data_IF_820002048617
#
_entry.id   IF_820002048617
#
_cell.length_a   1.000
_cell.length_b   1.000
_cell.length_c   1.000
_cell.angle_alpha   90.00
_cell.angle_beta   90.00
_cell.angle_gamma   90.00
#
_symmetry.space_group_name_H-M   'P 1'
#
loop_
_entity.id
_entity.type
_entity.pdbx_description
1 polymer ?
#
# COMPACT_ATOMS: atom_id res chain seq x y z
N UNK A 1 10.86 25.72 3.18
CA UNK A 1 11.66 26.28 2.21
C UNK A 1 11.40 27.38 1.43
N UNK A 2 10.46 26.25 0.76
CA UNK A 2 9.34 26.47 -0.84
C UNK A 2 8.81 27.92 -0.52
N UNK A 3 7.91 28.22 0.36
CA UNK A 3 7.60 29.53 0.92
C UNK A 3 8.34 30.29 1.16
N UNK A 4 9.54 30.57 1.98
CA UNK A 4 10.44 31.30 2.13
C UNK A 4 11.26 32.02 0.63
N UNK A 5 11.42 30.96 -0.43
CA UNK A 5 12.02 31.08 -1.43
C UNK A 5 10.99 32.44 -1.82
N UNK A 6 9.37 31.92 -2.07
CA UNK A 6 8.68 32.44 -3.05
C UNK A 6 8.78 33.56 -2.77
N UNK A 7 8.55 34.19 -1.33
CA UNK A 7 8.30 35.44 -0.59
C UNK A 7 8.92 36.43 -1.05
N UNK A 8 9.96 35.51 -1.53
CA UNK A 8 11.22 36.48 -2.01
C UNK A 8 11.23 37.10 -3.16
N UNK A 9 10.23 36.60 -4.07
CA UNK A 9 10.09 36.72 -5.41
C UNK A 9 8.93 37.43 -5.49
N UNK A 10 9.32 38.87 -5.99
CA UNK A 10 8.09 39.99 -6.28
C UNK A 10 6.87 39.64 -7.17
N UNK A 11 7.41 38.60 -8.32
CA UNK A 11 6.74 38.53 -9.30
C UNK A 11 6.07 37.44 -9.50
N UNK A 12 5.99 36.51 -7.59
CA UNK A 12 4.77 34.77 -7.79
C UNK A 12 4.51 35.36 -6.45
N UNK A 13 3.42 35.11 -6.30
CA UNK A 13 2.41 34.43 -5.13
C UNK A 13 2.58 32.85 -4.36
N UNK A 14 2.80 33.52 -3.14
CA UNK A 14 2.72 32.00 -2.34
C UNK A 14 1.74 30.97 -2.73
N UNK A 15 0.43 31.18 -3.24
CA UNK A 15 -0.55 30.77 -3.51
C UNK A 15 0.04 29.56 -5.13
N UNK A 16 0.83 29.63 -5.48
CA UNK A 16 1.64 29.26 -6.34
C UNK A 16 2.22 27.59 -5.93
N UNK A 17 2.23 27.56 -4.94
CA UNK A 17 2.52 26.21 -4.24
C UNK A 17 1.23 25.43 -4.16
N UNK A 18 1.49 23.72 -4.68
CA UNK A 18 0.43 23.07 -4.52
C UNK A 18 0.59 22.05 -3.16
N UNK A 19 0.06 22.99 -2.47
CA UNK A 19 -0.06 22.57 -0.78
C UNK A 19 -0.85 21.60 -1.25
N UNK A 20 -2.23 20.80 -2.21
CA UNK A 20 -2.50 20.23 -1.98
C UNK A 20 -2.47 18.83 -2.68
N UNK A 21 -0.78 18.58 -2.87
CA UNK A 21 0.17 17.40 -2.90
C UNK A 21 -0.16 17.19 -1.80
N UNK A 22 0.32 17.23 -0.10
CA UNK A 22 0.65 16.89 0.44
C UNK A 22 -0.53 16.14 1.39
N UNK A 23 -1.79 16.56 1.57
CA UNK A 23 -2.54 15.62 1.83
C UNK A 23 -2.79 14.56 0.95
N UNK A 24 -2.88 14.59 -0.30
CA UNK A 24 -3.01 13.73 -1.74
C UNK A 24 -1.95 12.36 -1.26
N UNK A 25 -0.77 12.74 -0.97
CA UNK A 25 0.29 12.12 -1.00
C UNK A 25 0.40 10.91 0.13
N UNK A 26 0.08 11.98 1.53
CA UNK A 26 0.50 10.86 2.81
C UNK A 26 -1.25 10.52 2.75
N UNK A 27 -2.74 10.35 3.03
CA UNK A 27 -3.49 9.76 2.33
C UNK A 27 -3.55 8.47 1.72
N UNK A 28 -2.57 8.47 0.56
CA UNK A 28 -2.25 7.05 -0.33
C UNK A 28 -1.47 6.42 0.63
N UNK A 29 -0.47 6.71 1.30
CA UNK A 29 0.01 5.51 2.18
C UNK A 29 0.11 5.52 3.98
N UNK A 30 -1.03 6.48 4.22
CA UNK A 30 -1.38 6.40 5.75
C UNK A 30 -2.89 6.51 5.72
N UNK A 31 -3.28 7.06 6.97
CA UNK A 31 -4.98 7.12 7.04
C UNK A 31 -5.18 8.79 7.02
N UNK A 32 -6.65 9.05 6.91
CA UNK A 32 -6.42 10.10 6.38
C UNK A 32 -6.74 11.00 7.89
N UNK A 33 -6.13 11.27 9.15
CA UNK A 33 -6.22 11.78 9.76
C UNK A 33 -4.73 12.20 9.72
N UNK A 34 -3.70 11.20 9.91
CA UNK A 34 -2.42 11.40 9.55
C UNK A 34 -1.71 12.57 8.68
N UNK A 35 -3.01 12.34 7.36
CA UNK A 35 -2.94 13.10 6.49
C UNK A 35 -2.79 14.98 6.75
N UNK A 36 -4.58 14.56 7.74
CA UNK A 36 -4.85 15.87 8.15
C UNK A 36 -4.06 16.60 8.86
N UNK A 37 -3.74 16.00 10.19
CA UNK A 37 -2.76 16.70 11.09
C UNK A 37 -1.06 16.98 10.02
N UNK A 38 -0.35 16.26 9.39
CA UNK A 38 0.71 16.50 8.51
C UNK A 38 0.34 18.03 7.61
N UNK A 39 -0.61 18.21 7.11
CA UNK A 39 -0.98 19.58 6.16
C UNK A 39 -1.39 20.35 7.04
N UNK A 40 -2.35 20.24 8.06
CA UNK A 40 -2.55 21.41 9.04
C UNK A 40 -1.24 21.95 9.73
N UNK A 41 -0.39 21.03 10.15
CA UNK A 41 0.88 21.55 10.46
C UNK A 41 2.22 22.08 9.20
N UNK A 42 1.61 22.04 8.51
CA UNK A 42 2.71 22.56 7.22
C UNK A 42 1.84 23.97 6.68
N UNK A 43 0.43 23.82 6.44
CA UNK A 43 -0.44 24.95 6.51
C UNK A 43 0.30 26.06 7.42
N UNK A 44 0.35 25.46 8.79
CA UNK A 44 0.27 26.46 9.92
C UNK A 44 1.68 27.04 10.03
N UNK A 45 2.89 26.63 9.98
CA UNK A 45 4.01 26.49 9.51
C UNK A 45 4.05 27.32 8.62
N UNK A 46 3.83 26.99 7.20
CA UNK A 46 3.70 27.65 6.30
C UNK A 46 3.06 29.72 6.10
N UNK A 47 2.13 29.41 7.29
CA UNK A 47 1.20 30.98 7.57
C UNK A 47 2.27 32.01 8.04
N UNK A 48 2.88 31.32 9.12
CA UNK A 48 3.89 32.41 9.51
C UNK A 48 5.02 32.91 8.52
N UNK A 49 5.33 32.68 7.35
CA UNK A 49 5.98 33.07 6.36
C UNK A 49 5.09 33.66 5.19
N UNK A 50 3.68 33.55 5.24
CA UNK A 50 2.85 34.25 4.20
C UNK A 50 2.60 36.01 5.13
N UNK A 51 2.43 36.50 3.85
CA UNK A 51 2.03 37.96 4.33
C UNK A 51 0.59 38.11 4.49
N UNK A 52 -0.24 37.49 3.93
CA UNK A 52 -1.66 37.17 3.96
C UNK A 52 -2.15 35.82 4.90
N UNK A 53 -1.60 36.11 6.43
CA UNK A 53 -1.44 34.85 6.71
C UNK A 53 -2.90 34.26 7.42
N UNK A 54 -4.07 34.71 7.85
CA UNK A 54 -5.20 34.26 8.16
C UNK A 54 -5.90 33.93 6.75
N UNK A 55 -5.91 34.81 5.64
CA UNK A 55 -6.40 34.15 4.27
C UNK A 55 -5.60 32.40 3.52
N UNK A 56 -4.35 33.11 3.90
CA UNK A 56 -3.65 31.75 3.35
C UNK A 56 -3.51 30.39 4.17
N UNK A 57 -3.84 30.81 5.88
CA UNK A 57 -4.59 29.55 6.65
C UNK A 57 -5.74 28.90 6.09
N UNK A 58 -6.75 29.77 5.57
CA UNK A 58 -8.12 29.63 5.91
C UNK A 58 -7.81 29.00 4.80
N UNK A 59 -7.55 29.19 3.48
CA UNK A 59 -7.51 28.53 2.01
C UNK A 59 -7.06 27.53 1.98
N UNK A 60 -6.01 27.14 2.70
CA UNK A 60 -5.04 26.01 2.79
C UNK A 60 -6.04 24.69 3.39
N UNK A 61 -6.29 25.44 4.64
CA UNK A 61 -6.75 24.51 5.51
C UNK A 61 -8.25 23.95 4.51
N UNK A 62 -9.24 24.92 3.96
CA UNK A 62 -9.84 24.41 3.20
C UNK A 62 -9.81 23.14 1.63
N UNK A 63 -8.99 23.52 1.14
CA UNK A 63 -8.23 22.64 0.10
C UNK A 63 -7.94 21.39 1.09
N UNK A 64 -7.52 21.00 1.95
CA UNK A 64 -6.79 20.15 2.78
C UNK A 64 -8.32 19.47 3.04
N UNK A 65 -9.02 20.04 3.42
CA UNK A 65 -10.55 19.18 4.16
C UNK A 65 -11.09 19.10 2.31
N UNK A 66 -11.46 19.74 1.97
CA UNK A 66 -12.05 18.75 0.44
C UNK A 66 -10.93 17.74 0.02
N UNK A 67 -9.91 17.69 -0.09
CA UNK A 67 -9.00 16.91 -0.75
C UNK A 67 -9.15 15.21 0.66
N UNK A 68 -9.45 15.65 1.70
CA UNK A 68 -9.75 14.30 2.38
C UNK A 68 -11.50 14.15 2.31
N UNK A 69 -11.74 14.55 2.24
CA UNK A 69 -13.44 14.34 1.92
C UNK A 69 -13.87 13.44 0.77
N UNK A 70 -12.82 14.26 -0.16
CA UNK A 70 -13.23 13.25 -1.54
C UNK A 70 -12.44 11.98 -1.79
N UNK A 71 -13.15 10.93 -2.04
CA UNK A 71 -12.14 9.42 -2.13
C UNK A 71 -11.53 9.99 -3.86
N UNK A 72 -9.99 10.55 -3.69
CA UNK A 72 -9.22 10.14 -4.52
C UNK A 72 -8.98 9.20 -4.78
N UNK A 73 -9.42 8.77 -5.44
CA UNK A 73 -8.62 7.28 -6.11
C UNK A 73 -7.59 7.79 -7.19
N UNK A 74 -6.47 7.71 -7.23
CA UNK A 74 -5.90 8.16 -8.04
C UNK A 74 -5.45 7.16 -9.26
N UNK A 75 -5.84 5.97 -9.14
CA UNK A 75 -6.10 4.85 -10.27
C UNK A 75 -7.12 5.56 -11.20
N UNK A 76 -8.14 6.11 -11.23
CA UNK A 76 -8.76 6.61 -11.78
C UNK A 76 -9.52 7.97 -12.17
N UNK A 77 -8.37 8.33 -13.15
CA UNK A 77 -7.99 9.52 -14.10
C UNK A 77 -9.35 9.91 -14.39
N UNK A 78 -10.58 10.01 -14.68
CA UNK A 78 -11.56 10.45 -14.39
C UNK A 78 -12.06 10.55 -13.08
N UNK A 79 -11.86 9.98 -11.93
CA UNK A 79 -12.28 10.65 -10.54
C UNK A 79 -11.28 11.09 -10.21
N UNK A 80 -9.90 11.06 -10.75
CA UNK A 80 -8.98 12.28 -10.01
C UNK A 80 -8.83 13.53 -10.62
N UNK A 81 -9.28 13.81 -11.92
CA UNK A 81 -9.94 15.03 -12.79
C UNK A 81 -10.61 15.88 -11.84
N UNK A 82 -11.67 15.00 -11.53
CA UNK A 82 -12.95 15.50 -10.59
C UNK A 82 -12.75 16.07 -9.60
N UNK A 83 -11.36 15.44 -8.64
CA UNK A 83 -11.11 15.63 -7.53
C UNK A 83 -10.46 17.13 -7.95
N UNK A 84 -9.25 17.08 -9.03
CA UNK A 84 -8.95 18.17 -8.95
C UNK A 84 -9.67 19.37 -9.48
N UNK A 85 -10.33 19.61 -10.02
CA UNK A 85 -11.68 20.44 -10.24
C UNK A 85 -12.44 20.79 -8.85
N UNK A 86 -12.80 19.99 -8.49
CA UNK A 86 -13.27 19.92 -7.18
C UNK A 86 -12.78 21.11 -6.06
N UNK A 87 -11.16 20.95 -6.03
CA UNK A 87 -10.12 22.06 -5.48
C UNK A 87 -10.54 23.04 -6.17
N UNK A 88 -10.45 23.47 -7.20
CA UNK A 88 -10.44 24.70 -8.16
C UNK A 88 -11.36 25.24 -7.52
N UNK A 89 -12.44 24.22 -7.64
CA UNK A 89 -13.92 25.07 -7.46
C UNK A 89 -14.17 25.41 -5.58
N UNK A 90 -13.46 24.69 -5.01
CA UNK A 90 -13.38 25.15 -3.38
C UNK A 90 -12.60 26.21 -3.14
N UNK A 91 -11.28 26.18 -3.71
CA UNK A 91 -10.06 27.21 -3.88
C UNK A 91 -11.10 28.36 -3.95
N UNK A 92 -11.88 28.69 -5.64
CA UNK A 92 -12.21 29.47 -5.74
C UNK A 92 -13.06 30.16 -5.15
N UNK A 93 -14.27 29.64 -4.75
CA UNK A 93 -15.12 29.96 -3.75
C UNK A 93 -14.90 30.38 -2.26
N UNK A 94 -14.08 29.81 -1.87
CA UNK A 94 -13.57 30.02 -0.86
C UNK A 94 -12.94 31.78 -0.80
N UNK A 95 -11.87 31.99 -1.92
CA UNK A 95 -11.26 32.83 -1.79
C UNK A 95 -12.42 33.98 -2.38
N UNK A 96 -13.27 34.02 -3.28
CA UNK A 96 -14.55 34.62 -3.19
C UNK A 96 -15.81 35.22 -2.14
N UNK A 97 -15.59 34.23 -1.05
CA UNK A 97 -16.59 33.99 0.43
C UNK A 97 -15.54 35.12 1.39
N UNK A 98 -14.67 34.89 1.25
CA UNK A 98 -14.09 35.81 2.23
C UNK A 98 -13.10 36.96 1.85
N UNK A 99 -13.13 37.00 0.21
CA UNK A 99 -12.80 38.87 -0.26
C UNK A 99 -13.97 39.39 -0.21
N UNK A 100 -15.52 38.82 0.05
CA UNK A 100 -16.33 39.49 0.42
C UNK A 100 -16.91 39.91 1.61
N UNK A 101 -16.35 38.76 2.41
CA UNK A 101 -16.45 39.22 4.20
C UNK A 101 -15.48 40.40 4.38
N UNK A 102 -14.33 40.45 4.06
CA UNK A 102 -13.16 41.37 4.10
C UNK A 102 -14.01 42.91 3.28
N UNK A 103 -14.35 42.61 2.03
CA UNK A 103 -14.24 43.92 1.78
C UNK A 103 -15.79 44.33 1.12
N UNK A 104 -16.72 43.70 1.88
CA UNK A 104 -18.00 43.97 1.69
C UNK A 104 -18.62 43.85 0.22
N UNK A 105 -17.73 44.09 -0.97
CA UNK A 105 -18.53 43.73 -2.17
C UNK A 105 -17.29 43.16 -2.82
N UNK A 106 -17.87 42.67 -4.87
CA UNK A 106 -17.33 42.04 -5.67
C UNK A 106 -16.28 43.02 -6.36
N UNK A 107 -16.45 44.43 -6.09
CA UNK A 107 -15.65 44.92 -6.61
C UNK A 107 -13.77 45.45 -6.54
N UNK A 108 -13.57 44.63 -5.11
CA UNK A 108 -12.33 44.49 -4.61
C UNK A 108 -11.78 43.06 -4.95
N UNK A 109 -12.38 42.19 -5.45
CA UNK A 109 -11.95 40.99 -5.88
C UNK A 109 -10.62 41.02 -7.12
N UNK A 110 -9.81 40.95 -6.68
CA UNK A 110 -8.28 40.31 -7.30
C UNK A 110 -8.47 39.32 -8.41
N UNK A 111 -8.93 39.25 -9.60
CA UNK A 111 -9.14 38.43 -10.26
C UNK A 111 -7.85 37.63 -11.09
N UNK A 112 -6.77 38.35 -10.50
CA UNK A 112 -5.46 37.71 -10.90
C UNK A 112 -5.18 36.46 -10.24
N UNK A 113 -5.60 36.54 -8.67
CA UNK A 113 -5.58 35.67 -7.93
C UNK A 113 -6.07 33.99 -8.57
N UNK A 114 -6.79 33.96 -9.38
CA UNK A 114 -7.49 33.14 -9.98
C UNK A 114 -6.90 32.40 -11.05
N UNK A 115 -5.71 32.96 -11.45
CA UNK A 115 -4.47 32.76 -11.92
C UNK A 115 -3.42 31.57 -11.51
N UNK A 116 -2.87 32.33 -9.99
CA UNK A 116 -2.92 31.24 -9.18
C UNK A 116 -3.47 29.79 -8.51
N UNK A 117 -4.49 30.62 -8.28
CA UNK A 117 -5.50 29.59 -7.74
C UNK A 117 -5.44 28.14 -9.00
N UNK A 118 -5.61 28.15 -10.60
CA UNK A 118 -5.27 27.71 -11.29
C UNK A 118 -4.28 26.84 -11.29
N UNK A 119 -2.97 27.83 -11.31
CA UNK A 119 -1.73 26.45 -11.72
C UNK A 119 -1.24 26.22 -10.50
N UNK A 120 -1.76 26.23 -9.08
CA UNK A 120 -1.36 25.67 -7.79
C UNK A 120 -2.31 24.19 -7.94
N UNK A 121 -3.67 24.26 -8.56
CA UNK A 121 -4.55 22.89 -8.70
C UNK A 121 -4.04 22.68 -9.50
N UNK A 122 -3.43 23.00 -11.00
CA UNK A 122 -2.84 21.85 -11.79
C UNK A 122 -1.56 21.14 -11.48
N UNK A 123 -0.70 22.12 -10.60
CA UNK A 123 0.46 21.41 -10.05
C UNK A 123 0.19 20.47 -9.12
N UNK A 124 -0.94 20.86 -8.45
CA UNK A 124 -1.58 19.58 -7.91
C UNK A 124 -1.42 17.53 -8.85
N UNK A 125 -2.03 18.15 -9.74
CA UNK A 125 -1.69 16.86 -10.59
C UNK A 125 -0.50 16.29 -10.29
N UNK A 126 0.48 16.76 -10.62
CA UNK A 126 1.89 16.17 -9.98
C UNK A 126 2.03 15.01 -8.41
N UNK A 127 1.16 15.04 -7.85
CA UNK A 127 0.72 14.61 -7.04
C UNK A 127 0.42 12.86 -7.32
N UNK A 128 0.06 12.39 -8.84
CA UNK A 128 0.39 11.22 -8.78
C UNK A 128 1.39 10.60 -9.73
N UNK A 129 2.17 11.08 -10.25
CA UNK A 129 3.53 10.53 -11.17
C UNK A 129 4.06 10.54 -9.31
N UNK A 130 4.55 11.47 -8.79
CA UNK A 130 4.94 11.12 -7.27
C UNK A 130 5.22 9.75 -6.72
N UNK A 131 3.82 9.58 -6.67
CA UNK A 131 3.38 8.33 -6.07
C UNK A 131 4.28 7.05 -6.19
N UNK A 132 4.55 6.57 -7.56
CA UNK A 132 5.20 5.63 -7.80
C UNK A 132 6.91 5.79 -7.47
N UNK A 133 6.96 7.29 -7.88
CA UNK A 133 8.26 7.88 -7.28
C UNK A 133 8.40 7.01 -6.16
N UNK A 134 8.07 7.94 -5.06
CA UNK A 134 7.71 7.51 -3.51
C UNK A 134 7.73 6.09 -3.51
N UNK A 135 6.98 5.43 -3.99
CA UNK A 135 7.37 3.92 -3.30
C UNK A 135 8.41 3.36 -3.97
N UNK A 136 9.27 3.59 -4.66
CA UNK A 136 10.37 3.08 -5.58
C UNK A 136 11.75 3.60 -4.48
N UNK A 137 11.69 4.73 -4.35
CA UNK A 137 12.60 5.42 -3.35
C UNK A 137 12.76 4.97 -1.92
N UNK A 138 11.27 5.11 -1.41
CA UNK A 138 11.24 4.51 0.15
C UNK A 138 10.92 3.17 0.48
N UNK A 139 10.54 2.58 -0.88
CA UNK A 139 10.06 1.05 -0.10
C UNK A 139 8.90 1.33 -0.01
N UNK A 140 7.98 2.36 -0.19
CA UNK A 140 6.59 2.13 0.94
C UNK A 140 5.87 1.26 -0.25
N UNK A 141 4.54 0.57 -0.07
CA UNK A 141 3.30 -0.06 -0.73
C UNK A 141 2.25 0.99 -0.80
N UNK A 142 1.89 1.53 -1.28
CA UNK A 142 0.21 2.12 -1.50
C UNK A 142 -0.28 1.20 -1.99
N UNK A 143 -2.25 1.72 -1.47
CA UNK A 143 -3.18 1.20 -1.68
C UNK A 143 -3.55 1.27 -3.28
N UNK A 144 -2.70 1.18 -3.90
CA UNK A 144 -3.24 1.70 -5.32
C UNK A 144 -2.13 0.03 -5.55
N UNK A 145 -0.87 0.03 -5.71
CA UNK A 145 -0.46 -1.10 -5.65
C UNK A 145 -0.86 -2.23 -5.14
N UNK A 146 -1.30 -2.68 -3.73
CA UNK A 146 -1.72 -3.43 -3.33
C UNK A 146 -3.26 -3.95 -4.08
N UNK A 147 -3.55 -2.96 -4.61
CA UNK A 147 -5.02 -3.06 -5.43
C UNK A 147 -4.68 -3.87 -6.85
N UNK A 148 -3.80 -3.23 -6.94
CA UNK A 148 -3.28 -4.17 -8.69
C UNK A 148 -2.83 -5.62 -8.01
N UNK A 149 -1.90 -5.55 -7.19
CA UNK A 149 -1.36 -7.06 -7.17
C UNK A 149 -2.37 -7.99 -6.44
N UNK A 150 -3.76 -7.34 -6.20
CA UNK A 150 -4.88 -8.27 -5.46
C UNK A 150 -5.57 -8.53 -7.29
N UNK A 151 -5.11 -8.73 -7.92
CA UNK A 151 -5.90 -8.92 -9.83
C UNK A 151 -5.47 -10.31 -10.24
N UNK A 152 -6.05 -10.92 -10.00
CA UNK A 152 -5.83 -12.35 -10.71
C UNK A 152 -5.39 -12.59 -12.04
N UNK A 153 -5.39 -11.37 -12.35
CA UNK A 153 -4.60 -11.64 -14.41
C UNK A 153 -3.35 -11.36 -13.92
N UNK A 154 -2.81 -10.97 -12.76
CA UNK A 154 -0.95 -11.06 -12.89
C UNK A 154 -0.75 -11.66 -13.02
N UNK A 155 0.66 -11.94 -13.96
CA UNK A 155 0.89 -13.16 -14.57
C UNK A 155 1.46 -14.32 -13.14
N UNK A 156 2.07 -13.71 -11.84
CA UNK A 156 2.52 -14.63 -11.27
C UNK A 156 1.37 -15.47 -10.65
N UNK A 157 -0.34 -14.87 -10.60
CA UNK A 157 -1.27 -15.81 -9.84
C UNK A 157 -1.53 -16.26 -11.29
N UNK A 158 -1.65 -16.14 -11.97
CA UNK A 158 -1.81 -17.11 -13.20
C UNK A 158 -0.97 -18.13 -13.33
N UNK A 159 -0.11 -17.89 -13.25
CA UNK A 159 1.15 -19.29 -13.24
C UNK A 159 0.40 -20.22 -11.80
N UNK A 160 0.35 -19.40 -10.66
CA UNK A 160 0.10 -20.07 -9.59
C UNK A 160 -1.15 -20.76 -10.08
N UNK A 161 -2.59 -20.15 -10.43
CA UNK A 161 -3.42 -21.04 -10.97
C UNK A 161 -3.51 -22.00 -11.89
N UNK A 162 -2.25 -22.10 -12.81
CA UNK A 162 -2.37 -23.11 -13.81
C UNK A 162 -1.17 -24.07 -13.13
N UNK A 163 -0.14 -24.27 -12.34
CA UNK A 163 0.86 -24.78 -11.35
C UNK A 163 0.41 -25.60 -10.65
N UNK A 164 -0.89 -24.96 -9.87
CA UNK A 164 -1.02 -25.13 -8.43
C UNK A 164 -2.40 -24.68 -8.40
N UNK A 165 -3.53 -25.43 -8.97
CA UNK A 165 -4.95 -24.54 -8.55
C UNK A 165 -5.68 -24.95 -7.31
N UNK A 166 -4.86 -26.08 -6.52
CA UNK A 166 -5.31 -25.88 -5.26
C UNK A 166 -5.11 -25.00 -4.14
N UNK A 167 -4.13 -25.09 -4.48
CA UNK A 167 -3.08 -23.68 -3.75
C UNK A 167 -3.49 -22.50 -3.94
N UNK A 168 -3.88 -21.77 -5.19
CA UNK A 168 -5.12 -20.67 -5.39
C UNK A 168 -6.10 -20.45 -4.29
N UNK A 169 -6.64 -21.60 -4.91
CA UNK A 169 -8.31 -21.62 -4.08
C UNK A 169 -7.68 -21.68 -2.62
N UNK A 170 -6.82 -22.45 -1.72
CA UNK A 170 -6.45 -22.09 -0.95
C UNK A 170 -6.39 -20.72 -0.49
N UNK A 171 -5.55 -20.62 -0.91
CA UNK A 171 -4.78 -18.87 -1.23
C UNK A 171 -6.21 -17.89 -0.99
N UNK A 172 -6.75 -18.15 -1.81
CA UNK A 172 -8.39 -17.18 -2.38
C UNK A 172 -9.06 -17.33 -0.34
N UNK A 173 -9.66 -18.31 0.14
CA UNK A 173 -9.88 -18.58 0.78
C UNK A 173 -9.66 -17.98 2.47
N UNK A 174 -8.16 -18.37 2.16
CA UNK A 174 -7.44 -17.36 3.29
C UNK A 174 -7.49 -16.35 3.07
N UNK A 175 -7.59 -15.41 2.26
CA UNK A 175 -7.62 -13.90 1.81
C UNK A 175 -8.37 -13.15 2.37
N UNK A 176 -9.94 -13.99 1.56
CA UNK A 176 -11.33 -13.76 2.62
C UNK A 176 -11.17 -13.46 3.97
N UNK A 177 -10.72 -14.48 4.63
CA UNK A 177 -11.25 -15.02 6.10
C UNK A 177 -10.08 -14.21 6.94
N UNK A 178 -9.14 -13.52 6.24
CA UNK A 178 -8.09 -12.87 7.05
C UNK A 178 -8.01 -11.61 6.39
N UNK A 179 -9.00 -11.20 5.42
CA UNK A 179 -9.21 -9.83 4.89
C UNK A 179 -10.75 -9.39 5.92
N UNK A 180 -11.56 -10.16 6.29
CA UNK A 180 -12.74 -9.94 7.39
C UNK A 180 -12.29 -9.67 8.90
N UNK A 181 -11.32 -10.37 9.01
CA UNK A 181 -10.60 -10.56 10.59
C UNK A 181 -10.13 -9.15 10.88
N UNK A 182 -8.95 -8.78 9.80
CA UNK A 182 -8.37 -7.36 9.51
C UNK A 182 -9.16 -6.12 9.76
N UNK A 183 -10.21 -6.21 8.72
CA UNK A 183 -11.40 -5.11 8.71
C UNK A 183 -11.80 -4.93 10.16
N UNK A 184 -12.25 -6.01 10.89
CA UNK A 184 -12.69 -5.79 12.53
C UNK A 184 -11.78 -5.19 13.48
N UNK A 185 -10.22 -5.69 13.11
CA UNK A 185 -9.50 -5.21 14.21
C UNK A 185 -8.90 -3.54 13.84
N UNK A 186 -9.39 -2.99 12.60
CA UNK A 186 -9.40 -1.93 12.19
C UNK A 186 -7.62 -1.84 11.37
N UNK A 187 -7.14 -3.44 10.96
CA UNK A 187 -5.65 -3.46 10.56
C UNK A 187 -5.85 -3.14 8.94
N UNK A 188 -4.47 -2.93 8.49
CA UNK A 188 -4.27 -2.95 7.05
C UNK A 188 -5.06 -4.18 6.02
N UNK A 189 -6.29 -4.55 5.86
CA UNK A 189 -7.17 -5.52 5.65
C UNK A 189 -6.45 -5.68 4.28
N UNK A 190 -6.73 -4.48 2.87
CA UNK A 190 -6.43 -4.81 1.96
C UNK A 190 -4.68 -5.34 1.77
N UNK A 191 -3.83 -5.08 2.57
CA UNK A 191 -2.90 -5.69 2.90
C UNK A 191 -2.48 -7.63 3.03
N UNK A 192 -3.27 -7.11 4.05
CA UNK A 192 -3.34 -8.71 4.81
C UNK A 192 -3.98 -10.02 3.57
N UNK A 193 -4.93 -9.54 2.60
CA UNK A 193 -5.65 -9.62 1.87
C UNK A 193 -4.61 -10.12 0.65
N UNK A 194 -4.04 -9.25 0.52
CA UNK A 194 -2.91 -9.49 -0.52
C UNK A 194 -1.84 -10.50 -0.33
N UNK A 195 -0.92 -10.03 0.75
CA UNK A 195 -0.16 -11.13 1.41
C UNK A 195 -1.26 -12.43 1.56
N UNK A 196 -2.19 -12.62 1.67
CA UNK A 196 -2.75 -13.96 1.64
C UNK A 196 -2.81 -14.41 0.38
N UNK A 197 -2.80 -13.77 -0.81
CA UNK A 197 -3.00 -14.34 -2.01
C UNK A 197 -1.11 -15.29 -2.12
N UNK A 198 -0.04 -14.28 -1.63
CA UNK A 198 1.14 -14.91 -2.70
C UNK A 198 1.63 -15.55 -1.39
N UNK A 199 1.24 -15.50 -0.60
CA UNK A 199 2.46 -16.61 1.10
C UNK A 199 2.87 -17.72 0.45
N UNK A 200 1.84 -18.49 -0.46
CA UNK A 200 1.87 -20.27 -0.58
C UNK A 200 2.40 -20.10 -2.48
N UNK A 201 2.76 -19.03 -2.85
CA UNK A 201 3.47 -19.10 -4.21
C UNK A 201 4.72 -19.82 -4.64
N UNK A 202 5.79 -19.98 -3.69
CA UNK A 202 6.42 -21.29 -3.59
C UNK A 202 5.73 -22.54 -3.92
N UNK A 203 4.76 -22.91 -3.53
CA UNK A 203 4.37 -24.35 -3.90
C UNK A 203 4.29 -24.70 -5.81
N UNK A 204 4.25 -23.54 -6.46
CA UNK A 204 4.28 -23.54 -8.03
C UNK A 204 5.48 -24.80 -8.38
N UNK A 205 6.63 -24.38 -7.80
CA UNK A 205 8.02 -25.01 -7.93
C UNK A 205 7.61 -26.77 -7.79
N UNK A 206 7.02 -27.20 -7.10
CA UNK A 206 7.16 -28.99 -6.92
C UNK A 206 5.08 -28.99 -6.22
N UNK A 207 4.27 -28.75 -6.77
CA UNK A 207 2.52 -28.71 -6.51
C UNK A 207 2.02 -29.71 -5.79
N UNK A 208 2.95 -30.93 -6.87
CA UNK A 208 1.95 -32.39 -6.35
C UNK A 208 2.67 -32.37 -5.17
N UNK A 209 3.28 -32.48 -4.76
CA UNK A 209 3.97 -32.29 -3.17
C UNK A 209 2.87 -32.08 -1.91
N UNK A 210 2.03 -31.19 -2.51
CA UNK A 210 1.15 -30.18 -2.02
C UNK A 210 -0.20 -30.96 -1.89
N UNK A 211 -0.73 -31.46 -0.55
CA UNK A 211 -2.51 -32.17 -0.55
C UNK A 211 -3.23 -31.31 -1.25
N UNK A 212 -3.35 -30.24 -1.52
CA UNK A 212 -4.40 -29.76 -2.30
C UNK A 212 -4.47 -30.04 -3.52
N UNK A 213 -2.93 -30.04 -4.40
CA UNK A 213 -3.02 -30.26 -5.28
C UNK A 213 -2.74 -31.68 -5.48
N UNK A 214 -2.34 -32.83 -5.20
CA UNK A 214 -2.08 -34.47 -5.27
C UNK A 214 -3.59 -34.63 -5.95
N UNK A 215 -3.07 -35.35 -6.71
CA UNK A 215 -4.11 -36.20 -7.33
C UNK A 215 -4.03 -37.84 -6.16
N UNK A 216 -4.07 -38.48 -7.22
CA UNK A 216 -4.78 -40.18 -6.35
C UNK A 216 -3.39 -40.96 -5.66
N UNK A 217 -2.30 -40.53 -6.20
CA UNK A 217 -0.91 -40.73 -5.68
C UNK A 217 -0.34 -39.72 -4.77
N UNK A 218 -0.09 -40.23 -3.73
CA UNK A 218 0.88 -39.21 -2.54
C UNK A 218 2.14 -39.55 -2.74
N UNK A 219 2.94 -38.67 -3.26
CA UNK A 219 4.45 -38.76 -3.64
C UNK A 219 4.96 -38.95 -2.61
N UNK A 220 4.81 -38.60 -0.91
CA UNK A 220 5.76 -38.32 0.07
C UNK A 220 5.86 -40.10 0.54
N UNK A 221 4.84 -41.02 0.20
CA UNK A 221 5.01 -42.38 0.22
C UNK A 221 6.19 -42.86 -0.24
N UNK A 222 6.63 -42.14 -0.88
CA UNK A 222 8.31 -42.78 -1.85
C UNK A 222 9.66 -41.95 -1.52
N UNK A 223 9.68 -41.28 -0.26
CA UNK A 223 10.32 -40.67 -0.01
C UNK A 223 10.93 -40.38 1.30
N UNK A 224 12.19 -40.77 1.91
CA UNK A 224 12.10 -40.47 3.58
C UNK A 224 11.79 -39.15 3.86
N UNK A 225 10.83 -39.39 5.44
CA UNK A 225 10.53 -38.53 6.16
C UNK A 225 11.06 -37.12 6.22
N UNK A 226 12.57 -37.13 6.34
CA UNK A 226 13.31 -35.63 6.53
C UNK A 226 13.25 -35.57 4.92
N UNK A 227 13.39 -35.68 3.58
CA UNK A 227 13.56 -35.15 3.22
C UNK A 227 11.91 -34.76 2.59
N UNK A 228 10.68 -35.50 2.48
CA UNK A 228 9.06 -34.97 2.69
C UNK A 228 9.24 -33.41 3.32
N UNK A 229 9.46 -33.48 4.82
CA UNK A 229 9.47 -32.18 5.11
C UNK A 229 10.23 -31.18 5.01
N UNK A 230 11.73 -31.73 3.87
CA UNK A 230 12.64 -30.84 3.61
C UNK A 230 12.13 -30.37 1.90
N UNK A 231 11.37 -31.05 1.60
CA UNK A 231 10.01 -30.77 0.24
C UNK A 231 9.58 -29.94 0.77
N UNK A 232 8.24 -29.53 1.82
CA UNK A 232 7.11 -28.96 2.64
C UNK A 232 8.17 -27.73 2.93
N UNK A 233 8.92 -27.64 3.66
CA UNK A 233 9.75 -26.39 4.35
C UNK A 233 10.27 -25.63 2.67
N UNK A 234 11.12 -26.10 2.08
CA UNK A 234 11.61 -25.34 1.48
C UNK A 234 10.65 -24.17 0.30
N UNK A 235 9.54 -24.85 0.30
CA UNK A 235 8.01 -23.97 -0.58
C UNK A 235 8.59 -22.21 0.25
N UNK A 236 9.01 -21.97 1.36
CA UNK A 236 8.95 -20.85 1.81
C UNK A 236 10.30 -19.99 0.82
N UNK A 237 11.60 -20.51 1.33
CA UNK A 237 12.59 -20.13 0.63
C UNK A 237 12.60 -20.12 -1.33
N UNK A 238 11.88 -20.59 -1.75
CA UNK A 238 11.54 -20.89 -3.36
C UNK A 238 10.45 -19.63 -3.14
N UNK A 239 9.66 -19.19 -2.28
CA UNK A 239 8.73 -18.28 -2.86
C UNK A 239 8.83 -16.71 -3.07
N UNK A 240 10.29 -17.04 -1.76
CA UNK A 240 10.67 -15.33 -1.62
C UNK A 240 11.41 -15.18 -3.04
N UNK A 241 12.16 -16.49 -3.35
CA UNK A 241 12.88 -16.49 -4.68
C UNK A 241 11.84 -15.61 -6.05
N UNK A 242 11.23 -16.67 -6.25
CA UNK A 242 9.65 -16.63 -7.28
C UNK A 242 9.45 -14.74 -6.72
N UNK A 243 9.27 -14.57 -5.63
CA UNK A 243 8.54 -13.28 -5.26
C UNK A 243 9.41 -12.02 -5.70
N UNK A 244 11.02 -12.44 -5.65
CA UNK A 244 12.42 -11.23 -6.12
C UNK A 244 12.26 -11.30 -7.00
N UNK A 245 11.91 -12.09 -8.21
CA UNK A 245 12.01 -12.38 -9.85
C UNK A 245 10.84 -11.66 -10.30
N UNK A 246 9.51 -11.38 -9.65
CA UNK A 246 8.31 -11.11 -9.74
C UNK A 246 8.40 -9.28 -9.59
N UNK A 247 9.32 -8.87 -8.90
CA UNK A 247 9.89 -7.66 -8.18
C UNK A 247 8.71 -6.78 -7.01
N UNK A 248 8.19 -8.71 -6.19
CA UNK A 248 6.92 -8.04 -4.95
C UNK A 248 7.74 -6.91 -4.18
N UNK A 249 6.74 -5.99 -3.81
CA UNK A 249 7.24 -5.29 -2.19
C UNK A 249 7.70 -5.96 -1.61
N UNK A 250 8.43 -5.49 -0.64
CA UNK A 250 9.41 -6.06 0.51
C UNK A 250 8.26 -6.46 1.78
N UNK A 251 7.44 -5.68 1.76
CA UNK A 251 6.45 -6.56 2.60
C UNK A 251 5.58 -7.72 2.38
N UNK A 252 5.46 -8.00 1.28
CA UNK A 252 4.72 -9.13 0.47
C UNK A 252 5.66 -10.19 1.00
N UNK A 253 6.97 -10.04 1.03
CA UNK A 253 8.39 -11.00 0.52
C UNK A 253 8.63 -11.36 2.17
N UNK A 254 8.45 -10.44 2.86
CA UNK A 254 8.64 -10.64 4.73
C UNK A 254 6.86 -11.47 4.68
N UNK A 255 6.39 -11.41 4.07
CA UNK A 255 4.93 -12.09 4.60
C UNK A 255 4.95 -13.81 4.04
N UNK A 256 5.85 -13.92 2.56
CA UNK A 256 6.11 -15.37 2.32
C UNK A 256 7.23 -16.18 3.27
N UNK A 257 8.35 -15.05 3.29
CA UNK A 257 9.36 -15.62 4.47
C UNK A 257 8.20 -16.17 6.08
N UNK A 258 8.22 -15.29 6.29
CA UNK A 258 7.65 -15.31 7.71
C UNK A 258 5.91 -16.22 8.25
N UNK A 259 5.37 -16.76 7.36
CA UNK A 259 4.24 -17.03 7.17
C UNK A 259 3.80 -18.43 8.19
N UNK A 260 4.94 -19.16 8.41
CA UNK A 260 5.00 -20.82 8.95
C UNK A 260 5.92 -20.24 10.53
N UNK A 261 6.77 -19.06 10.20
CA UNK A 261 7.58 -18.32 11.44
C UNK A 261 8.44 -19.43 11.82
N UNK A 262 8.68 -20.11 12.88
CA UNK A 262 9.49 -21.38 13.29
C UNK A 262 8.84 -22.42 13.59
N UNK A 263 7.85 -22.76 12.68
CA UNK A 263 7.09 -24.33 13.47
C UNK A 263 7.72 -25.23 13.31
N UNK A 264 7.08 -26.30 13.54
CA UNK A 264 7.25 -28.11 12.68
C UNK A 264 6.96 -28.43 12.33
N UNK A 265 6.98 -29.31 10.80
CA UNK A 265 6.31 -29.84 10.01
C UNK A 265 6.35 -30.91 10.92
N UNK A 266 5.05 -31.09 11.91
CA UNK A 266 5.17 -32.08 12.91
C UNK A 266 4.46 -33.47 12.54
N UNK A 267 4.03 -33.13 11.12
CA UNK A 267 3.59 -35.18 11.13
C UNK A 267 4.62 -36.08 10.44
N UNK A 268 5.43 -34.93 9.76
CA UNK A 268 6.79 -35.89 9.38
C UNK A 268 7.85 -36.19 10.61
N UNK A 269 8.39 -34.93 11.23
CA UNK A 269 8.83 -35.34 13.04
C UNK A 269 8.32 -36.64 13.46
N UNK A 270 6.59 -36.59 13.68
CA UNK A 270 6.43 -37.66 14.42
C UNK A 270 7.01 -38.77 13.50
N UNK A 271 6.48 -39.54 12.34
CA UNK A 271 6.97 -40.33 11.44
C UNK A 271 8.11 -40.84 11.64
N UNK A 272 9.09 -40.00 11.11
CA UNK A 272 10.60 -40.13 11.47
C UNK A 272 11.05 -40.99 12.83
N UNK A 273 10.47 -40.23 14.08
CA UNK A 273 10.38 -40.42 15.46
C UNK A 273 10.25 -42.38 15.56
N UNK A 274 8.89 -42.39 14.98
CA UNK A 274 8.17 -43.51 15.31
C UNK A 274 9.25 -44.52 14.78
N UNK A 275 9.69 -44.37 13.34
CA UNK A 275 10.46 -45.20 12.73
C UNK A 275 11.60 -45.60 12.87
N UNK A 276 12.50 -44.48 14.05
CA UNK A 276 13.90 -44.72 14.69
C UNK A 276 13.72 -44.24 15.95
N UNK A 277 12.76 -45.18 16.62
CA UNK A 277 12.66 -44.99 18.30
C UNK A 277 13.95 -45.07 18.79
N UNK A 278 15.02 -45.32 19.08
CA UNK A 278 16.54 -45.52 19.24
C UNK A 278 17.60 -44.12 18.64
N UNK A 279 17.07 -43.76 17.64
CA UNK A 279 17.87 -42.42 16.89
C UNK A 279 17.37 -40.68 17.64
N UNK A 280 18.45 -40.33 17.40
CA UNK A 280 18.22 -39.18 18.13
C UNK A 280 18.20 -38.04 17.02
N UNK A 281 16.57 -37.54 17.35
CA UNK A 281 15.67 -36.49 15.74
C UNK A 281 15.52 -35.36 16.05
N UNK A 282 16.61 -34.56 15.06
CA UNK A 282 16.90 -33.46 15.49
C UNK A 282 15.41 -32.54 14.91
N UNK A 283 14.99 -32.09 15.74
CA UNK A 283 13.76 -30.99 15.30
C UNK A 283 14.01 -30.07 14.28
N UNK A 284 15.20 -29.62 14.12
CA UNK A 284 15.93 -28.51 13.39
C UNK A 284 15.91 -28.67 11.85
N UNK A 285 15.80 -30.21 11.82
CA UNK A 285 15.66 -30.67 10.12
C UNK A 285 14.29 -31.10 9.77
N UNK A 286 13.30 -30.56 10.71
CA UNK A 286 12.05 -30.51 10.77
C UNK A 286 11.53 -28.84 11.17
N UNK A 287 12.07 -27.87 11.16
CA UNK A 287 11.47 -26.56 11.50
C UNK A 287 11.22 -25.69 10.47
N UNK A 288 10.60 -24.80 10.32
CA UNK A 288 10.79 -23.81 9.39
C UNK A 288 12.25 -22.88 9.66
N UNK A 289 12.80 -22.29 8.24
CA UNK A 289 13.48 -21.35 9.15
C UNK A 289 13.21 -19.70 9.77
N UNK A 290 11.94 -20.06 9.57
CA UNK A 290 11.40 -18.15 10.16
C UNK A 290 12.07 -16.97 9.29
N UNK A 291 12.10 -16.11 9.93
CA UNK A 291 11.61 -15.75 11.19
C UNK A 291 10.45 -15.65 11.49
N UNK A 292 10.09 -15.45 12.65
CA UNK A 292 8.47 -15.44 13.69
C UNK A 292 8.33 -14.15 12.85
N UNK A 293 6.62 -14.04 12.61
CA UNK A 293 6.37 -12.73 12.07
C UNK A 293 5.94 -11.97 13.18
N UNK A 294 6.13 -10.51 12.77
CA UNK A 294 6.48 -9.46 13.58
C UNK A 294 4.83 -8.88 13.96
#
# INVERSE_FOLDING_TARGET
YLVFIITRIDALSVYIIPFGIVPILVKTFYDKWIALFTHLMIVLLATFLSSSGFEFAFLQTLIGVVILLTNVDTRDWNQYFFTIFYIFLAYGLGYIGLSLVQQGSFKGIDWSMFNWIFLSTFLTLLANPLIPLLERLFGFTSSVALTELSDLNRPLLQELAIKAPGTLQHSLQVANLAEAAARRIGANHLLVRVAALYHDIGKTVQPEYFIENQGDTNLHNQLPFRESARVIINHVPQGVEIARQYRLPKVLIDFIRTHHGTTLVEYFYRKEKDANPDEIVEEMDFRYPGPKPR
#
